data_IF_128875681543
#
_entry.id   IF_128875681543
#
_cell.length_a   1.000
_cell.length_b   1.000
_cell.length_c   1.000
_cell.angle_alpha   90.00
_cell.angle_beta   90.00
_cell.angle_gamma   90.00
#
_symmetry.space_group_name_H-M   'P 1'
#
loop_
_entity.id
_entity.type
_entity.pdbx_description
1 polymer ?
#
# COMPACT_ATOMS: atom_id res chain seq x y z
N UNK A 1 -24.07 2.37 18.16
CA UNK A 1 -23.60 1.33 17.56
C UNK A 1 -21.76 1.45 17.23
N UNK A 2 -21.06 0.16 17.64
CA UNK A 2 -20.11 0.23 16.85
C UNK A 2 -20.14 0.10 15.07
N UNK A 3 -19.10 0.73 14.35
CA UNK A 3 -19.24 0.43 13.05
C UNK A 3 -18.36 -0.25 12.77
N UNK A 4 -18.30 -1.08 11.79
CA UNK A 4 -17.37 -2.37 11.72
C UNK A 4 -16.11 -1.76 11.44
N UNK A 5 -15.79 -0.57 10.55
CA UNK A 5 -14.65 -0.36 11.25
C UNK A 5 -14.23 0.09 12.34
N UNK A 6 -14.73 0.36 13.74
CA UNK A 6 -14.09 0.90 14.72
C UNK A 6 -13.60 -0.66 15.09
N UNK A 7 -14.40 -1.66 14.95
CA UNK A 7 -14.31 -2.97 15.45
C UNK A 7 -12.99 -3.67 14.99
N UNK A 8 -12.78 -3.25 13.61
CA UNK A 8 -11.33 -3.64 12.86
C UNK A 8 -10.66 -2.97 13.56
N UNK A 9 -10.52 -1.75 13.42
CA UNK A 9 -9.35 -1.09 13.95
C UNK A 9 -9.03 -1.01 15.83
N UNK A 10 -10.20 -1.58 16.69
CA UNK A 10 -9.64 -2.14 17.85
C UNK A 10 -9.13 -3.19 18.12
N UNK A 11 -9.46 -4.18 16.64
CA UNK A 11 -8.52 -5.32 16.45
C UNK A 11 -7.37 -5.58 16.50
N UNK A 12 -7.03 -4.28 15.54
CA UNK A 12 -5.50 -4.05 15.11
C UNK A 12 -4.97 -3.75 16.01
N UNK A 13 -5.15 -2.92 16.52
CA UNK A 13 -4.36 -1.87 17.42
C UNK A 13 -4.11 -2.58 18.86
N UNK A 14 -5.54 -2.88 19.58
CA UNK A 14 -5.56 -3.24 21.19
C UNK A 14 -5.43 -5.02 21.08
N UNK A 15 -6.31 -5.63 20.52
CA UNK A 15 -6.63 -6.86 20.59
C UNK A 15 -6.31 -7.73 19.67
N UNK A 16 -5.16 -8.01 18.82
CA UNK A 16 -4.89 -9.01 17.59
C UNK A 16 -4.71 -10.40 17.83
N UNK A 17 -5.70 -10.94 16.81
CA UNK A 17 -5.60 -12.34 16.66
C UNK A 17 -4.51 -12.93 17.09
N UNK A 18 -4.76 -14.05 17.57
CA UNK A 18 -3.63 -15.08 18.23
C UNK A 18 -2.57 -15.09 16.91
N UNK A 19 -1.42 -14.94 16.51
CA UNK A 19 -0.34 -14.85 15.71
C UNK A 19 -0.46 -13.51 14.97
N UNK A 20 -0.86 -12.51 15.29
CA UNK A 20 -1.32 -11.18 14.79
C UNK A 20 -0.30 -10.37 15.37
N UNK A 21 0.53 -9.30 14.81
CA UNK A 21 1.46 -8.24 15.43
C UNK A 21 -0.01 -6.92 15.87
N UNK A 22 0.47 -6.16 16.75
CA UNK A 22 0.03 -4.79 16.73
C UNK A 22 0.21 -3.84 15.40
N UNK A 23 -0.14 -3.41 14.97
CA UNK A 23 -0.22 -2.18 13.75
C UNK A 23 0.09 -0.98 14.02
N UNK A 24 0.16 -0.02 13.57
CA UNK A 24 0.52 1.65 14.03
C UNK A 24 -1.13 1.58 13.72
N UNK A 25 -1.51 3.09 14.40
CA UNK A 25 -2.52 3.41 14.23
C UNK A 25 -3.40 4.11 12.76
N UNK A 26 -2.30 4.38 12.27
CA UNK A 26 -2.41 5.23 11.11
C UNK A 26 -3.05 4.08 9.63
N UNK A 27 -2.27 2.57 9.81
CA UNK A 27 -2.19 1.63 9.31
C UNK A 27 -3.58 0.79 9.74
N UNK A 28 -3.62 0.53 11.05
CA UNK A 28 -4.85 0.09 11.67
C UNK A 28 -6.58 1.04 10.99
N UNK A 29 -6.38 2.65 11.11
CA UNK A 29 -7.41 3.04 10.48
C UNK A 29 -7.43 3.01 8.80
N UNK A 30 -6.28 3.12 8.32
CA UNK A 30 -6.60 2.50 6.62
C UNK A 30 -7.45 1.62 6.39
N UNK A 31 -6.79 0.23 7.18
CA UNK A 31 -7.27 -1.05 6.66
C UNK A 31 -8.58 -0.83 7.07
N UNK A 32 -9.04 -0.04 8.25
CA UNK A 32 -10.77 -0.78 8.86
C UNK A 32 -11.45 0.28 7.84
N UNK A 33 -10.75 1.86 7.18
CA UNK A 33 -11.69 2.24 6.28
C UNK A 33 -11.98 1.37 4.88
N UNK A 34 -10.82 0.53 4.80
CA UNK A 34 -10.44 0.35 2.94
C UNK A 34 -11.35 -1.30 3.46
N UNK A 35 -11.91 -1.66 4.61
CA UNK A 35 -12.61 -2.78 4.34
C UNK A 35 -14.25 -2.42 4.75
N UNK A 36 -14.58 -1.20 5.72
CA UNK A 36 -15.95 -0.87 5.32
C UNK A 36 -16.57 -0.28 3.53
N UNK A 37 -15.28 0.30 3.41
CA UNK A 37 -15.97 1.11 1.92
C UNK A 37 -15.42 0.34 0.61
N UNK A 38 -14.89 -1.19 0.60
CA UNK A 38 -14.47 -1.46 -0.57
C UNK A 38 -13.42 -0.79 -1.12
N UNK A 39 -12.42 -0.31 0.05
CA UNK A 39 -11.04 0.82 -0.59
C UNK A 39 -10.59 -0.07 -1.04
N UNK A 40 -9.12 1.05 -1.21
CA UNK A 40 -8.18 0.27 -1.79
C UNK A 40 -6.58 1.06 -1.08
N UNK A 41 -5.87 -0.16 -0.12
CA UNK A 41 -5.03 0.16 1.00
C UNK A 41 -3.82 0.56 -0.06
N UNK A 42 -3.38 1.83 0.07
CA UNK A 42 -2.05 2.39 -0.39
C UNK A 42 -0.78 2.70 0.21
N UNK A 43 0.09 1.49 -0.01
CA UNK A 43 1.40 1.76 1.35
C UNK A 43 2.20 0.69 0.57
N UNK A 44 3.76 1.21 1.15
CA UNK A 44 4.99 0.68 0.71
C UNK A 44 5.30 -0.12 1.38
N UNK A 45 4.69 -0.58 3.17
CA UNK A 45 4.91 -1.23 3.95
C UNK A 45 4.32 -2.86 4.16
N UNK A 46 4.95 -3.55 2.95
CA UNK A 46 3.95 -4.37 3.18
C UNK A 46 4.46 -5.79 4.15
N UNK A 47 5.63 -5.28 5.38
CA UNK A 47 5.53 -6.49 6.33
C UNK A 47 4.96 -6.59 7.59
N UNK A 48 4.23 -5.03 8.04
CA UNK A 48 2.98 -4.49 8.68
C UNK A 48 1.77 -4.67 8.29
N UNK A 49 1.18 -4.93 7.01
CA UNK A 49 0.15 -4.50 6.79
C UNK A 49 -0.15 -6.37 5.61
N UNK A 50 0.24 -7.13 5.23
CA UNK A 50 0.66 -8.03 4.56
C UNK A 50 -0.45 -9.36 4.77
N UNK A 51 0.03 -9.68 6.17
CA UNK A 51 -0.98 -10.48 6.41
C UNK A 51 -2.34 -10.23 6.40
N UNK A 52 -3.13 -8.98 6.90
CA UNK A 52 -4.81 -7.99 7.29
C UNK A 52 -4.78 -8.00 5.67
N UNK A 53 -3.77 -7.39 4.48
CA UNK A 53 -4.33 -7.08 3.19
C UNK A 53 -4.75 -8.88 2.68
N UNK A 54 -4.12 -9.69 2.82
CA UNK A 54 -4.57 -10.95 2.45
C UNK A 54 -5.25 -11.96 3.34
N UNK A 55 -6.01 -11.90 4.43
CA UNK A 55 -6.71 -12.37 5.58
C UNK A 55 -8.44 -11.07 4.45
N UNK A 56 -8.33 -10.02 4.61
CA UNK A 56 -9.77 -9.55 4.95
C UNK A 56 -9.82 -9.04 2.91
N UNK A 57 -8.71 -10.33 1.82
CA UNK A 57 -9.05 -9.64 0.75
C UNK A 57 -9.17 -8.03 0.37
N UNK A 58 -8.32 -7.82 0.92
CA UNK A 58 -7.94 -6.08 0.51
C UNK A 58 -7.68 -6.25 -0.50
N UNK A 59 -7.91 -4.55 -1.67
CA UNK A 59 -6.89 -4.38 -2.92
C UNK A 59 -5.71 -3.51 -2.19
N UNK A 60 -4.69 -3.81 -2.66
CA UNK A 60 -3.35 -3.06 -2.33
C UNK A 60 -3.22 -2.07 -3.47
N UNK A 61 -2.61 -1.29 -3.32
CA UNK A 61 -1.22 -0.28 -4.18
C UNK A 61 -0.33 0.12 -3.61
N UNK A 62 1.48 -0.31 -4.15
CA UNK A 62 2.50 0.50 -4.13
C UNK A 62 2.63 2.02 -4.96
N UNK A 63 3.44 2.66 -4.47
CA UNK A 63 3.67 3.57 -5.18
C UNK A 63 4.27 3.40 -6.47
N UNK A 64 4.84 2.31 -6.97
CA UNK A 64 5.26 1.72 -8.07
C UNK A 64 3.99 1.66 -8.56
N UNK A 65 2.81 1.18 -8.67
CA UNK A 65 1.30 0.72 -9.23
C UNK A 65 0.81 1.94 -9.14
N UNK A 66 0.79 2.98 -8.59
CA UNK A 66 0.09 4.21 -8.82
C UNK A 66 0.95 5.09 -9.93
N UNK A 67 2.44 5.43 -9.71
CA UNK A 67 3.36 5.53 -11.01
C UNK A 67 3.19 4.95 -12.45
N UNK A 68 2.82 3.87 -12.44
CA UNK A 68 2.29 2.78 -13.92
C UNK A 68 1.42 3.51 -13.95
N UNK A 69 0.01 3.50 -12.93
CA UNK A 69 -1.37 3.72 -13.64
C UNK A 69 -1.50 5.14 -13.95
N UNK A 70 -0.41 5.89 -13.50
CA UNK A 70 -0.28 7.73 -13.82
C UNK A 70 0.50 7.82 -15.21
N UNK A 71 1.45 6.66 -15.61
CA UNK A 71 1.96 7.01 -16.99
C UNK A 71 0.82 5.96 -17.76
N UNK A 72 -0.14 4.69 -17.58
CA UNK A 72 -0.94 4.40 -18.56
C UNK A 72 -1.94 5.23 -18.74
N UNK A 73 -2.61 6.40 -17.97
CA UNK A 73 -3.49 7.90 -18.20
C UNK A 73 -2.97 8.39 -18.81
N UNK A 74 -1.58 8.85 -19.63
CA UNK A 74 -0.51 9.67 -20.08
C UNK A 74 -0.50 11.16 -18.79
N UNK A 75 -1.08 10.90 -17.80
CA UNK A 75 -0.47 11.63 -16.53
C UNK A 75 1.34 11.88 -16.63
N UNK A 76 1.94 11.33 -16.27
CA UNK A 76 3.40 11.74 -16.73
C UNK A 76 3.86 10.86 -17.87
N UNK A 77 5.08 11.32 -18.37
CA UNK A 77 5.97 10.39 -19.27
C UNK A 77 6.84 9.18 -17.93
N UNK A 78 7.29 8.19 -18.89
CA UNK A 78 8.36 7.43 -18.55
C UNK A 78 9.60 8.18 -17.80
N UNK A 79 9.87 9.21 -18.42
CA UNK A 79 11.14 10.31 -17.95
C UNK A 79 10.65 11.07 -16.27
N UNK A 80 9.79 11.36 -16.45
CA UNK A 80 9.11 12.08 -15.26
C UNK A 80 8.77 10.92 -14.37
N UNK A 81 8.46 10.05 -14.43
CA UNK A 81 8.33 8.78 -13.54
C UNK A 81 9.58 8.17 -12.86
N UNK A 82 11.06 8.41 -13.59
CA UNK A 82 12.17 8.20 -13.55
C UNK A 82 12.70 9.21 -12.49
N UNK A 83 12.30 10.45 -13.27
CA UNK A 83 13.02 11.31 -11.82
C UNK A 83 12.65 11.61 -10.45
N UNK A 84 10.92 11.21 -10.65
CA UNK A 84 10.43 11.19 -9.17
C UNK A 84 10.84 9.90 -8.56
N UNK A 85 10.90 8.90 -9.28
CA UNK A 85 11.58 7.50 -8.54
C UNK A 85 13.21 7.91 -8.09
N UNK A 86 14.07 8.63 -8.52
CA UNK A 86 14.98 8.81 -8.38
C UNK A 86 15.21 9.84 -7.42
N UNK A 87 14.00 10.63 -7.18
CA UNK A 87 14.00 11.47 -5.86
C UNK A 87 13.09 11.02 -4.25
N UNK A 88 12.72 9.89 -4.86
CA UNK A 88 12.05 9.07 -3.40
C UNK A 88 13.67 8.61 -2.78
N UNK A 89 13.94 7.51 -4.03
CA UNK A 89 15.55 6.67 -3.54
C UNK A 89 16.24 7.35 -2.96
N UNK A 90 16.82 9.01 -3.72
CA UNK A 90 16.95 10.03 -2.67
C UNK A 90 16.75 9.92 -1.23
N UNK A 91 16.06 10.17 -1.11
CA UNK A 91 15.18 9.71 0.73
C UNK A 91 14.95 8.72 1.15
N UNK A 92 15.86 7.27 0.64
CA UNK A 92 15.97 5.81 0.94
C UNK A 92 14.39 5.31 0.93
N UNK A 93 13.65 5.52 0.74
CA UNK A 93 12.25 4.97 -0.20
C UNK A 93 12.42 3.85 -0.49
N UNK A 94 11.89 2.74 0.36
CA UNK A 94 11.74 0.87 -0.70
C UNK A 94 11.00 1.12 -1.88
N UNK A 95 10.85 1.15 -2.79
CA UNK A 95 10.07 0.93 -4.12
C UNK A 95 10.37 -0.04 -4.48
N UNK A 96 11.13 -1.47 -4.71
CA UNK A 96 11.14 -2.53 -5.26
C UNK A 96 11.84 -2.96 -6.24
N UNK A 97 12.10 -1.81 -7.04
CA UNK A 97 13.12 -1.80 -7.89
C UNK A 97 14.36 -0.52 -7.87
N UNK A 98 15.32 -0.67 -8.77
CA UNK A 98 16.30 0.22 -9.21
C UNK A 98 15.77 1.32 -9.91
N UNK A 99 14.71 1.45 -10.61
CA UNK A 99 14.23 2.53 -11.46
C UNK A 99 13.00 2.21 -12.01
N UNK A 100 11.89 3.21 -12.73
CA UNK A 100 10.77 2.89 -12.72
C UNK A 100 10.68 1.67 -14.15
N UNK A 101 11.71 2.19 -14.60
CA UNK A 101 11.59 1.16 -15.97
C UNK A 101 11.63 0.23 -15.93
N UNK A 102 12.62 -0.33 -14.88
CA UNK A 102 12.65 -1.56 -14.29
C UNK A 102 11.43 -2.56 -14.19
N UNK A 103 10.87 -1.39 -12.97
CA UNK A 103 9.23 -1.46 -12.12
C UNK A 103 8.54 -2.41 -13.61
N UNK A 104 8.11 -1.27 -14.43
CA UNK A 104 7.45 -1.44 -15.62
C UNK A 104 7.50 -2.75 -15.66
N UNK A 105 8.98 -3.06 -16.43
CA UNK A 105 9.38 -4.58 -17.00
C UNK A 105 8.99 -5.82 -16.39
N UNK A 106 9.52 -5.19 -15.11
CA UNK A 106 9.05 -6.28 -13.80
C UNK A 106 7.67 -6.72 -13.99
N UNK A 107 6.40 -6.05 -14.11
CA UNK A 107 4.83 -6.13 -14.08
C UNK A 107 4.43 -6.19 -15.40
N UNK A 108 4.94 -6.52 -16.85
CA UNK A 108 4.75 -6.78 -18.03
C UNK A 108 4.65 -8.51 -17.95
N UNK A 109 5.43 -8.92 -16.90
CA UNK A 109 6.17 -10.47 -17.03
C UNK A 109 4.68 -11.14 -16.77
#
# INVERSE_FOLDING_TARGET
MATEAYDIYYQLTEKPKAGHMVIGKGEAASIALAKQYDGIVASNNLKDISLYIAQMDLKHLSTGDILLAALERGYITEAQGNTIWTKMLSKRRKLGAANFTAYIQAKQK
#
